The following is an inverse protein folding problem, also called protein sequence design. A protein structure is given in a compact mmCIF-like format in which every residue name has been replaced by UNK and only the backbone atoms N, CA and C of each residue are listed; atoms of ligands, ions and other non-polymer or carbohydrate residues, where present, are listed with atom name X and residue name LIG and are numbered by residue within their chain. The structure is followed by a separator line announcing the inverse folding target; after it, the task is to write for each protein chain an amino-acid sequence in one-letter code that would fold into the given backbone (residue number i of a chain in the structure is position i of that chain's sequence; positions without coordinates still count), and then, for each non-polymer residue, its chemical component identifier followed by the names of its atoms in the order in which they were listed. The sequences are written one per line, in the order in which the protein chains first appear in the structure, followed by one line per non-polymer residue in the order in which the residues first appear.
data_IF_401930883243
#
_entry.id   IF_401930883243
#
_cell.length_a   1.000
_cell.length_b   1.000
_cell.length_c   1.000
_cell.angle_alpha   90.00
_cell.angle_beta   90.00
_cell.angle_gamma   90.00
#
_symmetry.space_group_name_H-M   'P 1'
#
loop_
_entity.id
_entity.type
_entity.pdbx_description
1 polymer ?
#
# COMPACT_ATOMS: atom_id res chain seq x y z
N UNK A 1 22.39 -13.15 -6.04
CA UNK A 1 22.22 -13.59 -4.66
C UNK A 1 23.08 -14.33 -3.97
N UNK A 2 22.51 -14.56 -2.76
CA UNK A 2 23.20 -14.99 -1.54
C UNK A 2 22.49 -15.14 -0.63
N UNK A 3 22.44 -17.30 0.24
CA UNK A 3 21.64 -17.00 1.42
C UNK A 3 22.45 -16.10 2.62
N UNK A 4 21.71 -15.35 3.28
CA UNK A 4 22.19 -15.11 4.72
C UNK A 4 21.67 -15.76 6.26
N UNK A 5 22.53 -16.10 7.16
CA UNK A 5 21.76 -16.77 8.09
C UNK A 5 21.49 -15.55 8.94
N UNK A 6 20.16 -15.67 9.95
CA UNK A 6 19.45 -15.03 10.65
C UNK A 6 19.91 -15.70 12.27
N UNK A 7 19.83 -14.96 13.26
CA UNK A 7 19.42 -15.67 14.42
C UNK A 7 17.95 -16.15 14.94
N UNK A 8 17.26 -15.26 14.15
CA UNK A 8 16.00 -15.52 14.33
C UNK A 8 14.74 -14.74 13.40
N UNK A 9 13.93 -15.09 12.56
CA UNK A 9 13.09 -14.62 11.86
C UNK A 9 11.71 -13.82 12.69
N UNK A 10 11.01 -12.98 12.34
CA UNK A 10 11.69 -11.70 11.42
C UNK A 10 12.76 -11.36 12.47
N UNK A 11 14.02 -11.24 11.17
CA UNK A 11 15.38 -10.38 12.05
C UNK A 11 14.74 -9.53 13.22
N UNK A 12 15.30 -9.07 14.19
CA UNK A 12 15.42 -8.25 15.19
C UNK A 12 15.97 -6.64 14.71
N UNK A 13 14.68 -6.39 14.83
CA UNK A 13 14.51 -4.86 14.60
C UNK A 13 15.46 -3.66 14.86
N UNK A 14 16.58 -3.71 13.56
CA UNK A 14 17.86 -2.73 13.87
C UNK A 14 17.13 -1.05 13.60
N UNK A 15 16.14 -0.95 13.13
CA UNK A 15 16.13 0.17 12.83
C UNK A 15 14.31 0.26 12.01
N UNK A 16 13.78 1.03 12.80
CA UNK A 16 12.38 2.14 12.16
C UNK A 16 12.07 2.95 11.19
N UNK A 17 12.01 2.83 10.08
CA UNK A 17 12.25 3.84 9.19
C UNK A 17 10.56 4.46 8.77
N UNK A 18 10.41 5.75 8.70
CA UNK A 18 9.08 6.07 8.98
C UNK A 18 9.22 7.27 7.61
N UNK A 19 8.22 7.01 6.81
CA UNK A 19 8.02 7.58 5.84
C UNK A 19 6.29 8.18 5.38
N UNK A 20 6.47 9.59 5.15
CA UNK A 20 5.24 10.15 5.16
C UNK A 20 4.65 10.52 3.12
N UNK A 21 3.33 10.19 3.38
CA UNK A 21 2.67 10.28 1.83
C UNK A 21 2.57 11.76 1.90
N UNK A 22 2.91 12.55 0.64
CA UNK A 22 2.49 13.55 0.08
C UNK A 22 1.26 13.44 -0.43
N UNK A 23 0.86 14.48 -1.81
CA UNK A 23 -0.07 14.46 -2.53
C UNK A 23 0.60 13.22 -3.28
N UNK A 24 1.12 13.11 -4.27
CA UNK A 24 1.75 12.11 -5.01
C UNK A 24 3.27 11.82 -4.61
N UNK A 25 3.65 12.13 -3.77
CA UNK A 25 5.66 12.35 -3.45
C UNK A 25 5.19 10.78 -1.77
N UNK A 26 6.19 10.44 -1.50
CA UNK A 26 6.75 9.26 -0.31
C UNK A 26 8.30 10.26 -0.20
N UNK A 27 7.89 10.75 1.32
CA UNK A 27 8.88 11.45 1.75
C UNK A 27 9.47 11.10 3.23
N UNK A 28 10.78 11.14 3.35
CA UNK A 28 11.23 10.87 4.84
C UNK A 28 10.90 12.28 5.88
N UNK A 29 10.40 13.32 5.61
CA UNK A 29 9.41 14.29 6.60
C UNK A 29 8.42 14.49 6.57
N UNK A 30 7.67 15.03 7.25
CA UNK A 30 6.05 15.29 7.28
C UNK A 30 5.39 15.74 6.31
N UNK A 31 4.69 14.87 5.60
CA UNK A 31 4.27 15.51 4.82
C UNK A 31 2.95 15.10 4.86
N UNK A 32 1.92 16.16 4.14
CA UNK A 32 0.25 16.18 4.41
C UNK A 32 -0.03 16.32 2.51
N UNK A 33 -1.53 15.60 3.07
CA UNK A 33 -2.18 15.39 0.95
C UNK A 33 -3.16 14.72 1.44
N UNK A 34 -4.28 15.29 0.49
CA UNK A 34 -5.56 14.44 0.63
C UNK A 34 -5.84 14.41 -0.77
N UNK A 35 -6.44 12.82 -1.07
CA UNK A 35 -6.76 12.43 -2.25
C UNK A 35 -8.02 11.86 -2.03
N UNK A 36 -8.79 12.07 -3.14
CA UNK A 36 -10.07 11.89 -3.33
C UNK A 36 -11.01 10.67 -4.56
N UNK A 37 -11.12 9.56 -4.44
CA UNK A 37 -11.26 8.98 -5.74
C UNK A 37 -12.66 8.05 -5.54
N UNK A 38 -13.13 7.51 -6.61
CA UNK A 38 -14.86 6.66 -6.65
C UNK A 38 -14.05 5.77 -7.05
N UNK A 39 -14.55 4.67 -6.28
CA UNK A 39 -14.24 3.14 -6.02
C UNK A 39 -15.77 2.77 -6.94
N UNK A 40 -15.88 1.73 -7.85
CA UNK A 40 -16.66 1.21 -8.44
C UNK A 40 -16.59 -0.36 -8.31
N UNK A 41 -17.66 -1.02 -7.92
CA UNK A 41 -17.03 -2.16 -8.16
C UNK A 41 -17.83 -3.19 -9.04
N UNK A 42 -18.34 -2.45 -10.08
CA UNK A 42 -18.40 -3.34 -11.28
C UNK A 42 -17.64 -3.25 -12.39
N UNK A 43 -16.13 -2.18 -12.25
CA UNK A 43 -15.14 -2.30 -12.69
C UNK A 43 -13.80 -2.09 -11.60
N UNK A 44 -13.76 -3.60 -10.93
CA UNK A 44 -12.63 -3.36 -10.24
C UNK A 44 -11.30 -3.33 -10.17
N UNK A 45 -10.07 -2.64 -9.84
CA UNK A 45 -8.94 -2.78 -9.55
C UNK A 45 -8.44 -4.13 -10.07
N UNK A 46 -7.74 -4.28 -11.01
CA UNK A 46 -7.45 -5.87 -11.57
C UNK A 46 -6.01 -6.27 -10.61
N UNK A 47 -6.05 -7.61 -9.88
CA UNK A 47 -5.02 -7.69 -9.25
C UNK A 47 -3.70 -8.66 -10.19
N UNK A 48 -2.73 -7.63 -10.38
CA UNK A 48 -1.67 -7.85 -10.99
C UNK A 48 -0.48 -8.41 -10.17
N UNK A 49 0.30 -9.37 -10.34
CA UNK A 49 1.38 -10.47 -9.67
C UNK A 49 1.08 -10.71 -8.06
N UNK A 50 1.91 -10.37 -7.32
CA UNK A 50 2.02 -10.60 -5.97
C UNK A 50 1.88 -11.74 -5.17
N UNK A 51 1.02 -12.21 -4.22
CA UNK A 51 1.05 -13.32 -3.38
C UNK A 51 -0.26 -14.29 -3.70
N UNK A 52 -0.26 -14.65 -4.99
CA UNK A 52 -1.05 -15.27 -6.27
C UNK A 52 -0.76 -16.97 -5.81
N UNK A 53 -1.35 -17.89 -5.08
CA UNK A 53 -1.41 -19.32 -4.61
C UNK A 53 -2.17 -20.14 -6.00
N UNK A 54 -2.71 -19.41 -6.75
CA UNK A 54 -3.51 -19.82 -8.25
C UNK A 54 -2.85 -19.70 -9.10
N UNK A 55 -1.64 -20.18 -9.55
CA UNK A 55 -0.72 -19.99 -10.55
C UNK A 55 -1.47 -20.40 -11.58
N UNK A 56 -2.15 -21.49 -11.79
CA UNK A 56 -2.75 -21.35 -12.72
C UNK A 56 -3.98 -20.58 -13.72
N UNK A 57 -4.52 -19.40 -12.52
CA UNK A 57 -5.34 -18.59 -13.04
C UNK A 57 -5.05 -17.21 -13.11
N UNK A 58 -4.08 -16.66 -12.52
CA UNK A 58 -3.07 -15.04 -12.29
C UNK A 58 -1.83 -15.65 -11.98
N UNK A 59 -0.99 -14.58 -12.82
CA UNK A 59 0.50 -14.77 -12.29
C UNK A 59 1.08 -14.31 -11.27
N UNK A 60 1.84 -15.16 -10.74
CA UNK A 60 2.10 -14.70 -9.27
C UNK A 60 3.90 -14.23 -8.80
N UNK A 61 3.92 -13.13 -8.29
CA UNK A 61 5.72 -12.90 -7.93
C UNK A 61 5.56 -11.75 -8.16
N UNK A 62 6.80 -10.97 -8.80
CA UNK A 62 7.18 -9.89 -9.09
C UNK A 62 6.83 -9.73 -10.59
N UNK A 63 6.14 -8.66 -10.57
CA UNK A 63 5.64 -8.42 -11.85
C UNK A 63 5.73 -7.27 -12.47
N UNK A 64 5.84 -6.65 -13.74
CA UNK A 64 5.75 -5.44 -14.38
C UNK A 64 4.22 -4.75 -13.89
N UNK A 65 4.11 -3.57 -13.28
CA UNK A 65 3.13 -2.99 -12.80
C UNK A 65 2.37 -1.68 -13.69
N UNK A 66 1.11 -1.64 -13.56
CA UNK A 66 0.84 -0.32 -14.43
C UNK A 66 1.89 0.89 -14.14
N UNK A 67 1.31 1.85 -14.92
CA UNK A 67 2.56 3.58 -15.14
C UNK A 67 1.66 4.03 -14.07
N UNK A 68 2.00 5.13 -12.74
CA UNK A 68 1.33 5.89 -11.74
C UNK A 68 -0.23 6.26 -12.05
N UNK A 69 -1.07 6.05 -11.11
CA UNK A 69 -2.29 6.90 -11.07
C UNK A 69 -2.65 6.66 -12.56
N UNK A 70 -2.64 5.19 -13.17
CA UNK A 70 -3.09 4.57 -14.48
C UNK A 70 -4.95 4.40 -14.84
N UNK A 71 -5.63 4.79 -12.82
CA UNK A 71 -6.96 4.84 -13.15
C UNK A 71 -6.99 5.78 -12.22
N UNK A 72 -8.17 6.29 -11.81
CA UNK A 72 -8.83 7.54 -11.51
C UNK A 72 -8.70 6.51 -9.59
N UNK A 73 -9.05 5.96 -9.52
CA UNK A 73 -9.56 4.94 -8.51
C UNK A 73 -8.18 4.18 -7.48
N UNK A 74 -6.70 4.87 -8.20
CA UNK A 74 -5.53 3.98 -7.94
C UNK A 74 -5.05 5.61 -7.93
N UNK A 75 -4.13 5.41 -6.22
CA UNK A 75 -3.46 6.05 -5.92
C UNK A 75 -2.02 6.07 -6.02
N UNK A 76 -1.20 6.64 -6.42
CA UNK A 76 0.63 6.72 -6.30
C UNK A 76 1.19 7.32 -5.93
N UNK A 77 2.09 7.03 -4.80
CA UNK A 77 3.64 7.76 -4.26
C UNK A 77 4.41 7.47 -4.67
N UNK A 78 5.50 8.43 -4.83
CA UNK A 78 6.58 8.49 -5.47
C UNK A 78 8.01 9.03 -4.51
N UNK A 79 8.69 7.92 -3.80
CA UNK A 79 9.99 8.26 -3.93
C UNK A 79 10.65 9.28 -4.55
N UNK A 80 11.70 10.46 -3.79
CA UNK A 80 13.19 10.75 -4.56
C UNK A 80 14.34 9.17 -4.70
N UNK A 81 14.92 9.11 -5.69
CA UNK A 81 15.72 8.05 -5.98
C UNK A 81 16.55 7.61 -4.96
N UNK A 82 16.45 6.78 -4.54
CA UNK A 82 17.57 6.17 -3.29
C UNK A 82 19.16 6.70 -3.52
N UNK A 83 19.99 6.78 -2.65
CA UNK A 83 20.78 7.66 -2.84
C UNK A 83 21.72 6.44 -1.92
N UNK A 84 21.06 5.12 -1.63
CA UNK A 84 22.18 3.81 -1.45
C UNK A 84 21.14 3.05 -0.91
N UNK A 85 21.62 1.77 -1.30
CA UNK A 85 20.76 0.44 -1.23
C UNK A 85 19.88 0.56 -0.12
N UNK A 86 18.85 -0.26 -0.01
CA UNK A 86 17.64 0.04 0.94
C UNK A 86 17.12 -1.51 1.56
N UNK A 87 17.93 -2.03 2.02
CA UNK A 87 17.29 -3.31 2.68
C UNK A 87 16.41 -2.84 3.49
N UNK A 88 15.29 -3.88 3.23
CA UNK A 88 13.58 -4.06 3.98
C UNK A 88 13.77 -5.91 5.01
N UNK A 89 13.90 -5.40 5.71
CA UNK A 89 14.23 -7.14 6.12
C UNK A 89 13.24 -6.90 7.38
N UNK A 90 11.51 -7.47 7.41
CA UNK A 90 10.78 -7.33 8.54
C UNK A 90 9.20 -6.95 7.59
N UNK A 91 8.44 -6.58 8.64
CA UNK A 91 7.31 -5.88 8.23
C UNK A 91 6.61 -4.07 8.13
N UNK A 92 5.89 -4.53 6.59
CA UNK A 92 5.40 -2.97 6.47
C UNK A 92 4.14 -2.64 6.98
N UNK A 93 3.96 -1.61 7.51
CA UNK A 93 2.58 -1.08 7.71
C UNK A 93 1.97 0.43 7.23
N UNK A 94 1.07 0.26 6.72
CA UNK A 94 0.88 1.73 5.92
C UNK A 94 -0.32 2.18 7.35
N UNK A 95 0.01 2.91 7.54
CA UNK A 95 -1.40 3.69 8.27
C UNK A 95 -2.07 4.85 7.41
N UNK A 96 -3.44 4.84 7.71
CA UNK A 96 -4.25 5.65 6.46
C UNK A 96 -5.22 6.09 7.10
N UNK A 97 -5.33 7.64 7.29
CA UNK A 97 -6.60 8.35 7.71
C UNK A 97 -7.82 8.63 6.35
N UNK A 98 -8.97 7.21 6.44
CA UNK A 98 -9.66 7.73 5.57
C UNK A 98 -11.34 7.99 5.71
N UNK A 99 -11.76 8.68 5.09
CA UNK A 99 -13.50 8.53 4.92
C UNK A 99 -13.97 8.06 4.25
N UNK A 100 -14.97 7.46 4.45
CA UNK A 100 -15.83 7.15 2.79
C UNK A 100 -17.88 7.20 3.53
N UNK A 101 -18.03 7.06 2.52
CA UNK A 101 -19.47 6.92 2.37
C UNK A 101 -20.21 6.17 2.53
N UNK A 102 -19.76 4.83 2.15
CA UNK A 102 -20.53 3.22 3.09
C UNK A 102 -19.88 3.01 4.50
N UNK A 103 -20.71 2.08 4.75
CA UNK A 103 -20.40 1.82 6.31
C UNK A 103 -19.18 0.58 6.17
N UNK A 104 -18.72 0.07 5.21
CA UNK A 104 -17.56 -0.74 5.68
C UNK A 104 -17.11 -0.24 3.86
N UNK A 105 -15.11 -0.50 3.59
CA UNK A 105 -14.89 -0.63 2.39
C UNK A 105 -13.36 -1.24 2.21
N UNK A 106 -12.74 -2.29 1.65
CA UNK A 106 -11.38 -2.48 1.47
C UNK A 106 -10.15 -1.59 1.53
N UNK A 107 -9.07 -1.07 1.77
CA UNK A 107 -8.39 -0.36 1.41
C UNK A 107 -6.98 -1.65 1.03
N UNK A 108 -6.83 -1.50 0.02
CA UNK A 108 -5.25 -2.20 -0.29
C UNK A 108 -4.29 -1.39 -0.70
N UNK A 109 -2.97 -1.92 -0.26
CA UNK A 109 -1.53 -1.21 -0.31
C UNK A 109 -0.27 -2.29 -1.21
N UNK A 110 0.17 -1.72 -2.29
CA UNK A 110 1.57 -1.64 -2.75
C UNK A 110 2.61 -1.63 -2.83
N UNK A 111 3.42 -1.93 -2.31
CA UNK A 111 5.05 -1.50 -2.39
C UNK A 111 5.40 -1.79 -3.54
N UNK A 112 6.44 -0.58 -3.96
CA UNK A 112 6.95 -1.45 -5.43
C UNK A 112 8.09 -1.26 -5.69
N UNK A 113 9.13 -1.29 -6.34
CA UNK A 113 10.26 -0.95 -6.96
C UNK A 113 10.19 -0.67 -8.36
N UNK A 114 10.71 0.76 -7.96
CA UNK A 114 10.49 1.58 -9.66
C UNK A 114 12.38 1.87 -10.01
N UNK A 115 12.42 1.09 -11.06
CA UNK A 115 13.67 1.24 -11.97
C UNK A 115 14.10 2.75 -12.67
N UNK A 116 14.98 3.11 -13.20
CA UNK A 116 15.64 4.67 -13.64
C UNK A 116 14.54 4.84 -14.99
N UNK A 117 14.32 4.14 -15.48
CA UNK A 117 13.67 4.00 -16.83
C UNK A 117 11.93 3.74 -16.62
N UNK A 118 11.44 4.03 -15.35
CA UNK A 118 10.03 4.21 -14.96
C UNK A 118 9.46 3.43 -14.63
N UNK A 119 9.68 2.03 -15.07
CA UNK A 119 9.28 0.45 -14.97
C UNK A 119 9.31 0.41 -13.30
N UNK A 120 7.97 -0.23 -13.07
CA UNK A 120 7.40 -0.52 -11.67
C UNK A 120 7.06 -2.29 -11.52
N UNK A 121 7.80 -2.70 -10.28
CA UNK A 121 7.49 -3.99 -10.04
C UNK A 121 7.39 -4.08 -8.58
N UNK A 122 5.89 -4.41 -8.32
CA UNK A 122 5.61 -5.11 -6.82
C UNK A 122 6.62 -6.11 -6.09
N UNK A 123 6.72 -5.54 -4.61
CA UNK A 123 7.60 -6.34 -3.93
C UNK A 123 6.47 -7.23 -3.19
N UNK A 124 5.82 -6.25 -2.47
CA UNK A 124 4.99 -6.73 -1.55
C UNK A 124 3.48 -6.02 -0.99
N UNK A 125 2.21 -6.91 -0.91
CA UNK A 125 1.02 -6.53 -1.05
C UNK A 125 0.38 -6.42 0.18
N UNK A 126 -0.45 -5.66 0.65
CA UNK A 126 -2.00 -6.15 1.89
C UNK A 126 -3.08 -5.63 1.88
N UNK A 127 -3.93 -6.01 2.16
CA UNK A 127 -5.36 -5.50 2.09
C UNK A 127 -6.18 -5.31 4.10
N UNK A 128 -6.88 -4.27 4.11
CA UNK A 128 -7.73 -4.47 5.33
C UNK A 128 -8.77 -4.11 4.90
N UNK A 129 -9.98 -4.02 5.79
CA UNK A 129 -10.85 -3.16 6.21
C UNK A 129 -11.49 -2.05 7.10
N UNK A 130 -12.12 -1.39 7.12
CA UNK A 130 -12.72 -0.19 8.11
C UNK A 130 -12.77 -1.11 9.31
N UNK A 131 -13.98 -1.98 8.96
CA UNK A 131 -14.49 -2.96 10.38
C UNK A 131 -13.19 -4.06 10.90
N UNK A 132 -12.18 -4.04 10.25
CA UNK A 132 -11.07 -4.95 10.63
C UNK A 132 -10.26 -4.49 11.87
N UNK A 133 -9.91 -2.98 11.43
CA UNK A 133 -8.87 -1.95 11.92
C UNK A 133 -10.29 -1.24 13.14
N UNK A 134 -11.57 -1.70 13.49
CA UNK A 134 -12.19 -0.98 14.48
C UNK A 134 -12.16 -1.37 15.65
N UNK A 135 -12.37 -1.02 17.11
CA UNK A 135 -11.94 -1.70 17.97
C UNK A 135 -13.57 -2.79 17.86
N UNK A 136 -13.03 -4.07 18.95
CA UNK A 136 -14.62 -5.11 18.99
C UNK A 136 -15.71 -4.21 19.05
N UNK A 137 -16.85 -4.42 18.73
CA UNK A 137 -18.28 -3.83 18.90
C UNK A 137 -18.18 -2.49 18.31
N UNK A 138 -17.59 -2.09 17.79
CA UNK A 138 -17.77 -0.50 16.72
C UNK A 138 -18.31 -0.38 15.90
N UNK A 139 -18.59 -0.08 15.35
CA UNK A 139 -19.19 0.19 13.54
C UNK A 139 -18.64 1.55 13.18
N UNK A 140 -18.60 1.45 11.71
CA UNK A 140 -18.21 2.77 11.32
C UNK A 140 -19.36 3.94 10.76
N UNK A 141 -19.08 5.12 10.98
CA UNK A 141 -20.24 5.72 10.40
C UNK A 141 -19.70 6.89 9.05
N UNK A 142 -20.40 6.71 8.33
CA UNK A 142 -20.00 6.92 7.37
C UNK A 142 -20.11 8.82 7.16
N UNK A 143 -18.54 9.27 6.10
CA UNK A 143 -18.55 10.69 6.33
C UNK A 143 -17.60 10.98 7.47
N UNK A 144 -17.25 9.86 8.70
CA UNK A 144 -16.25 10.37 9.55
C UNK A 144 -15.14 9.72 9.31
N UNK A 145 -13.90 10.28 9.88
CA UNK A 145 -12.28 9.61 10.19
C UNK A 145 -12.15 8.53 10.76
N UNK A 146 -11.69 7.35 9.94
CA UNK A 146 -11.23 6.31 10.68
C UNK A 146 -10.01 6.27 9.90
N UNK A 147 -9.04 5.50 11.08
CA UNK A 147 -7.67 5.06 10.74
C UNK A 147 -7.72 3.61 10.32
N UNK A 148 -7.24 3.26 9.65
CA UNK A 148 -6.91 1.74 9.02
C UNK A 148 -5.16 1.29 9.32
N UNK A 149 -5.22 0.39 9.11
CA UNK A 149 -3.25 0.31 9.24
C UNK A 149 -3.48 -1.08 7.75
N UNK A 150 -3.19 -0.95 6.35
CA UNK A 150 -2.65 -2.12 5.87
C UNK A 150 -1.49 -2.75 6.65
N UNK A 151 -1.30 -4.08 6.74
CA UNK A 151 0.11 -4.63 7.19
C UNK A 151 0.23 -5.76 5.68
N UNK A 152 1.23 -5.41 5.62
CA UNK A 152 1.78 -6.57 5.03
C UNK A 152 3.00 -7.50 5.21
N UNK A 153 2.96 -8.71 5.19
CA UNK A 153 3.96 -9.84 5.19
C UNK A 153 5.31 -9.66 5.48
N UNK A 154 6.10 -10.10 6.41
CA UNK A 154 7.31 -10.43 7.03
C UNK A 154 7.91 -10.80 5.77
N UNK A 155 9.15 -9.86 4.68
CA UNK A 155 9.76 -10.10 3.98
C UNK A 155 11.12 -9.25 4.28
N UNK A 156 11.94 -9.96 3.43
CA UNK A 156 13.64 -9.70 3.10
C UNK A 156 13.75 -9.24 1.52
N UNK A 157 13.93 -7.89 1.45
CA UNK A 157 13.91 -7.20 -0.03
C UNK A 157 15.22 -6.08 -0.14
N UNK A 158 15.72 -5.89 -0.55
CA UNK A 158 17.00 -4.78 -0.96
C UNK A 158 16.95 -4.22 -2.18
N UNK A 159 16.13 -2.63 -2.13
CA UNK A 159 15.86 -1.77 -3.09
C UNK A 159 17.31 -1.73 -3.45
N UNK A 160 17.69 -1.44 -4.57
CA UNK A 160 19.35 -1.10 -4.76
C UNK A 160 19.46 0.61 -5.12
N UNK A 161 20.29 0.92 -5.13
CA UNK A 161 20.59 2.70 -5.30
C UNK A 161 20.05 3.11 -6.33
N UNK A 162 19.43 3.95 -6.81
CA UNK A 162 19.29 4.67 -8.06
C UNK A 162 18.04 4.59 -8.20
N UNK A 163 17.01 3.45 -7.60
CA UNK A 163 16.11 3.13 -7.85
C UNK A 163 15.05 3.85 -7.01
N UNK A 164 14.04 4.39 -7.47
CA UNK A 164 12.34 4.55 -6.67
C UNK A 164 11.77 3.95 -5.52
N UNK A 165 11.19 4.15 -4.48
CA UNK A 165 9.68 3.51 -3.75
C UNK A 165 8.71 3.96 -4.77
N UNK A 166 7.85 3.30 -5.35
CA UNK A 166 6.61 3.61 -5.79
C UNK A 166 5.81 2.66 -4.67
N UNK A 167 4.56 3.66 -4.28
CA UNK A 167 3.24 2.62 -3.53
C UNK A 167 2.07 2.90 -4.23
N UNK A 168 1.38 1.87 -4.69
CA UNK A 168 -0.21 2.08 -4.98
C UNK A 168 -0.89 1.91 -3.99
N UNK A 169 -1.47 2.67 -3.73
CA UNK A 169 -3.04 2.33 -2.78
C UNK A 169 -4.83 2.03 -3.42
N UNK A 170 -4.92 0.72 -3.63
CA UNK A 170 -6.26 0.80 -3.98
C UNK A 170 -7.09 0.48 -3.50
N UNK A 171 -8.35 1.07 -3.67
CA UNK A 171 -9.41 0.21 -3.22
C UNK A 171 -10.10 -0.83 -3.88
N UNK A 172 -10.68 -1.65 -2.90
CA UNK A 172 -11.19 -3.25 -3.64
C UNK A 172 -12.46 -3.29 -2.22
N UNK A 173 -13.33 -2.30 -2.76
CA UNK A 173 -14.93 -2.83 -1.82
C UNK A 173 -15.24 -4.01 -1.78
N UNK A 174 -15.96 -4.37 -0.87
CA UNK A 174 -16.99 -5.57 -0.35
C UNK A 174 -17.93 -5.07 -1.30
N UNK A 175 -18.47 -5.91 -2.21
CA UNK A 175 -19.77 -5.47 -3.20
C UNK A 175 -20.92 -5.11 -2.33
N UNK A 176 -21.21 -4.71 -1.55
CA UNK A 176 -23.15 -4.15 -1.34
C UNK A 176 -23.32 -3.18 -2.09
N UNK A 177 -24.36 -3.55 -2.88
CA UNK A 177 -25.57 -2.72 -3.71
C UNK A 177 -25.40 -1.51 -3.82
N UNK A 178 -25.69 -1.15 -5.30
CA UNK A 178 -25.09 0.38 -5.97
C UNK A 178 -25.82 1.45 -5.71
N UNK A 179 -25.45 2.13 -5.11
CA UNK A 179 -25.65 3.61 -5.52
C UNK A 179 -24.12 4.70 -4.42
N UNK A 180 -23.30 4.83 -5.17
CA UNK A 180 -22.12 6.11 -5.11
C UNK A 180 -22.99 7.18 -4.39
N UNK A 181 -22.31 7.93 -3.67
CA UNK A 181 -21.03 9.23 -3.63
C UNK A 181 -19.71 8.74 -3.56
N UNK A 182 -18.77 9.93 -3.86
CA UNK A 182 -17.48 10.46 -3.95
C UNK A 182 -17.01 9.86 -1.99
N UNK A 183 -15.87 8.81 -2.41
CA UNK A 183 -14.82 8.35 -1.35
C UNK A 183 -14.45 9.78 -0.85
N UNK A 184 -13.78 11.08 0.27
CA UNK A 184 -13.23 11.42 0.46
C UNK A 184 -12.28 11.05 1.66
N UNK A 185 -11.23 11.24 1.21
CA UNK A 185 -9.94 10.70 1.94
C UNK A 185 -8.69 11.56 2.44
N UNK A 186 -8.44 11.85 3.32
CA UNK A 186 -7.83 12.41 4.13
C UNK A 186 -6.91 12.15 4.28
N UNK A 187 -5.20 11.69 4.10
CA UNK A 187 -4.18 10.82 4.51
C UNK A 187 -3.09 11.86 5.54
N UNK A 188 -3.07 11.45 6.46
CA UNK A 188 -1.94 11.45 7.59
C UNK A 188 -1.50 9.84 6.96
N UNK A 189 -0.57 9.70 7.06
CA UNK A 189 0.43 8.34 6.54
C UNK A 189 1.57 8.38 7.53
N UNK A 190 1.69 8.22 8.66
CA UNK A 190 2.79 7.25 9.64
C UNK A 190 3.42 6.09 9.18
N UNK A 191 4.42 5.69 8.99
CA UNK A 191 4.67 4.49 8.53
C UNK A 191 5.96 4.14 9.05
N UNK A 192 5.94 2.84 9.83
CA UNK A 192 7.19 2.13 10.46
C UNK A 192 7.17 1.04 9.07
N UNK A 193 8.84 1.31 8.93
CA UNK A 193 9.30 0.43 7.84
C UNK A 193 10.69 -0.76 8.74
N UNK A 194 10.69 -1.98 8.75
CA UNK A 194 11.66 -2.52 9.60
C UNK A 194 12.69 -2.97 9.05
#
# INVERSE_FOLDING_TARGET
DRWKTLEAWPAPVSRIEKLYLGETTLNAELAEGERTFVYDPENPVPSHGAESVLTTIAEAGSLLQPEPDYRPDVVSFVSAPLEKALPICGQIKVHLNVSTDVDDTAFTAKLMEVFPDGRAYNIRGGITTIAADLPEGQTYTPGQTAKVCVEMWDMNWTVPRAQRRHRLVEDRGVPRRPRLPAVRRSQQLRRSLV
#
